data_IF_446661657282
#
_entry.id   IF_446661657282
#
_cell.length_a   1.000
_cell.length_b   1.000
_cell.length_c   1.000
_cell.angle_alpha   90.00
_cell.angle_beta   90.00
_cell.angle_gamma   90.00
#
_symmetry.space_group_name_H-M   'P 1'
#
loop_
_entity.id
_entity.type
_entity.pdbx_description
1 polymer ?
#
# COMPACT_ATOMS: atom_id res chain seq x y z
N UNK A 1 -8.68 9.78 -8.13
CA UNK A 1 -9.30 9.21 -7.54
C UNK A 1 -9.00 7.86 -7.80
N UNK A 2 -8.80 7.39 -9.12
CA UNK A 2 -8.46 6.34 -9.83
C UNK A 2 -7.30 5.28 -8.86
N UNK A 3 -6.26 6.20 -8.38
CA UNK A 3 -4.97 5.48 -7.82
C UNK A 3 -5.92 5.19 -6.03
N UNK A 4 -6.92 6.34 -5.58
CA UNK A 4 -7.23 6.11 -4.35
C UNK A 4 -8.09 4.70 -4.05
N UNK A 5 -9.24 4.45 -4.95
CA UNK A 5 -9.66 3.17 -5.41
C UNK A 5 -8.81 2.34 -5.38
N UNK A 6 -7.73 2.24 -6.52
CA UNK A 6 -6.83 1.34 -6.70
C UNK A 6 -6.40 0.33 -5.16
N UNK A 7 -5.73 1.56 -4.89
CA UNK A 7 -5.03 1.37 -2.92
C UNK A 7 -5.78 0.63 -2.28
N UNK A 8 -7.24 1.48 -1.82
CA UNK A 8 -8.03 1.41 -0.89
C UNK A 8 -8.63 0.31 -0.23
N UNK A 9 -9.76 0.11 -1.92
CA UNK A 9 -10.63 -0.91 -2.14
C UNK A 9 -10.88 -1.75 -1.47
N UNK A 10 -9.80 -2.64 -0.96
CA UNK A 10 -10.07 -3.69 0.19
C UNK A 10 -10.09 -3.15 1.24
N UNK A 11 -9.96 -1.78 2.16
CA UNK A 11 -10.12 -1.54 3.00
C UNK A 11 -10.96 -0.59 3.02
N UNK A 12 -12.17 -0.23 2.14
CA UNK A 12 -13.48 0.46 1.93
C UNK A 12 -14.34 -1.18 2.23
N UNK A 13 -14.14 -1.99 1.39
CA UNK A 13 -15.00 -3.05 1.74
C UNK A 13 -15.41 -3.50 3.01
N UNK A 14 -13.93 -4.13 3.79
CA UNK A 14 -13.56 -3.86 5.15
C UNK A 14 -14.50 -3.10 6.02
N UNK A 15 -13.93 -1.98 6.01
CA UNK A 15 -14.60 -1.30 6.51
C UNK A 15 -16.71 -0.65 6.44
N UNK A 16 -16.90 -0.93 5.29
CA UNK A 16 -18.37 -1.43 4.96
C UNK A 16 -18.88 -2.85 5.91
N UNK A 17 -18.26 -3.92 5.64
CA UNK A 17 -18.72 -4.90 6.29
C UNK A 17 -18.70 -4.65 8.05
N UNK A 18 -17.67 -3.74 8.83
CA UNK A 18 -17.53 -3.79 10.16
C UNK A 18 -18.96 -2.65 10.58
N UNK A 19 -19.24 -1.93 9.74
CA UNK A 19 -20.62 -0.94 9.60
C UNK A 19 -21.84 -1.97 10.01
N UNK A 20 -22.11 -2.95 8.93
CA UNK A 20 -23.03 -3.46 8.77
C UNK A 20 -22.76 -4.42 10.31
N UNK A 21 -21.96 -4.89 10.69
CA UNK A 21 -21.85 -5.61 11.58
C UNK A 21 -22.21 -4.58 12.78
N UNK A 22 -21.79 -3.47 12.83
CA UNK A 22 -22.46 -2.38 13.49
C UNK A 22 -23.38 -2.18 13.96
N UNK A 23 -24.03 -2.20 13.20
CA UNK A 23 -25.51 -1.28 12.78
C UNK A 23 -26.23 -2.84 13.83
N UNK A 24 -25.90 -4.04 12.87
CA UNK A 24 -27.01 -5.12 13.35
C UNK A 24 -26.76 -5.35 14.78
N UNK A 25 -25.13 -5.17 15.50
CA UNK A 25 -25.41 -5.50 17.25
C UNK A 25 -26.17 -4.61 17.59
N UNK A 26 -25.78 -2.63 17.45
CA UNK A 26 -26.75 -2.11 17.94
C UNK A 26 -27.87 -1.87 18.22
N UNK A 27 -28.54 -2.24 16.98
CA UNK A 27 -29.92 -1.94 16.85
C UNK A 27 -30.48 -3.39 17.72
N UNK A 28 -30.24 -4.49 18.36
CA UNK A 28 -30.84 -5.03 19.97
C UNK A 28 -31.67 -4.72 20.51
N UNK A 29 -32.16 -5.18 21.20
CA UNK A 29 -32.77 -4.76 22.19
C UNK A 29 -32.45 -4.65 23.68
N UNK A 30 -31.16 -5.18 23.59
CA UNK A 30 -30.24 -5.28 25.02
C UNK A 30 -29.17 -4.11 24.63
N UNK A 31 -29.17 -3.39 23.71
CA UNK A 31 -28.15 -2.53 23.86
C UNK A 31 -28.88 -1.09 24.11
N UNK A 32 -28.13 -0.11 24.56
CA UNK A 32 -28.56 1.25 25.18
C UNK A 32 -29.18 1.59 23.64
N UNK A 33 -30.45 3.07 23.54
CA UNK A 33 -31.15 3.88 22.01
C UNK A 33 -29.61 4.20 21.85
N UNK A 34 -29.29 4.93 22.50
CA UNK A 34 -27.95 5.87 22.36
C UNK A 34 -26.76 5.13 21.13
N UNK A 35 -26.85 4.05 21.16
CA UNK A 35 -25.71 3.11 21.11
C UNK A 35 -25.16 2.89 19.80
N UNK A 36 -26.50 2.91 18.83
CA UNK A 36 -26.22 3.00 17.38
C UNK A 36 -25.79 4.15 16.61
N UNK A 37 -26.45 5.28 17.11
CA UNK A 37 -25.58 6.89 16.66
C UNK A 37 -24.22 6.64 17.19
N UNK A 38 -24.15 6.46 18.11
CA UNK A 38 -22.32 6.07 18.65
C UNK A 38 -21.77 5.37 18.27
N UNK A 39 -22.03 4.21 17.99
CA UNK A 39 -21.24 3.52 17.58
C UNK A 39 -21.03 3.30 15.99
N UNK A 40 -22.22 3.58 15.35
CA UNK A 40 -22.03 3.92 13.71
C UNK A 40 -20.76 4.98 13.61
N UNK A 41 -21.37 6.41 14.53
CA UNK A 41 -20.10 7.24 14.90
C UNK A 41 -18.71 7.01 14.81
N UNK A 42 -18.48 6.65 15.59
CA UNK A 42 -17.15 6.36 16.06
C UNK A 42 -16.39 5.29 14.92
N UNK A 43 -17.23 4.24 14.39
CA UNK A 43 -16.62 3.14 13.95
C UNK A 43 -16.44 3.47 12.32
N UNK A 44 -17.38 4.81 11.93
CA UNK A 44 -16.90 5.29 10.66
C UNK A 44 -15.75 5.86 10.49
N UNK A 45 -15.44 6.76 11.64
CA UNK A 45 -14.57 7.82 11.94
C UNK A 45 -12.97 7.08 11.89
N UNK A 46 -13.36 6.15 12.72
CA UNK A 46 -12.36 5.03 13.11
C UNK A 46 -11.40 4.73 11.84
N UNK A 47 -12.51 4.16 10.89
CA UNK A 47 -11.98 3.55 9.09
C UNK A 47 -11.86 4.59 8.35
N UNK A 48 -12.36 5.92 8.44
CA UNK A 48 -11.94 6.97 7.57
C UNK A 48 -10.91 7.45 7.87
N UNK A 49 -10.49 7.51 9.24
CA UNK A 49 -8.86 7.91 9.83
C UNK A 49 -8.00 7.07 8.90
N UNK A 50 -8.15 5.77 9.31
CA UNK A 50 -7.00 5.06 9.43
C UNK A 50 -7.01 4.73 7.54
N UNK A 51 -7.87 4.64 6.71
CA UNK A 51 -7.89 4.50 5.11
C UNK A 51 -7.12 6.10 4.97
N UNK A 52 -7.48 7.10 5.66
CA UNK A 52 -6.69 8.74 5.08
C UNK A 52 -5.11 8.41 5.46
N UNK A 53 -4.99 8.23 6.53
CA UNK A 53 -3.47 7.97 6.80
C UNK A 53 -2.75 6.65 5.70
N UNK A 54 -3.47 5.70 5.96
CA UNK A 54 -2.76 4.30 4.92
C UNK A 54 -2.69 5.21 3.58
N UNK A 55 -3.68 5.72 3.26
CA UNK A 55 -3.37 6.20 1.44
C UNK A 55 -2.36 7.53 1.46
N UNK A 56 -2.19 8.46 2.50
CA UNK A 56 -1.38 9.41 2.59
C UNK A 56 0.59 8.89 2.59
N UNK A 57 0.51 7.78 3.71
CA UNK A 57 1.83 7.01 3.97
C UNK A 57 1.63 6.60 2.49
N UNK A 58 1.38 5.40 1.77
CA UNK A 58 1.33 4.79 0.72
C UNK A 58 1.72 5.67 -0.86
N UNK A 59 1.17 7.02 -0.43
CA UNK A 59 1.02 7.97 -1.80
C UNK A 59 2.70 8.59 -1.74
N UNK A 60 2.90 8.91 -0.38
CA UNK A 60 4.10 9.28 0.04
C UNK A 60 5.05 8.87 -0.38
N UNK A 61 5.06 7.22 0.37
CA UNK A 61 6.39 6.23 -0.30
C UNK A 61 6.28 6.16 -2.14
N UNK A 62 4.88 6.30 -2.67
CA UNK A 62 5.06 6.11 -4.35
C UNK A 62 5.94 6.86 -4.73
N UNK A 63 5.83 8.15 -4.17
CA UNK A 63 6.44 9.48 -4.79
C UNK A 63 7.93 9.56 -4.87
N UNK A 64 8.51 8.99 -3.47
CA UNK A 64 9.68 8.83 -3.43
C UNK A 64 10.28 8.29 -4.10
N UNK A 65 9.35 6.72 -4.24
CA UNK A 65 10.23 6.02 -5.04
C UNK A 65 10.37 6.42 -6.58
N UNK A 66 9.55 7.10 -7.26
CA UNK A 66 9.52 7.66 -8.84
C UNK A 66 10.25 8.46 -8.36
N UNK A 67 10.65 9.38 -7.62
CA UNK A 67 11.75 10.67 -7.32
C UNK A 67 13.12 9.56 -6.98
N UNK A 68 13.27 9.06 -6.78
CA UNK A 68 14.42 8.04 -6.67
C UNK A 68 15.09 7.32 -8.40
N UNK A 69 14.08 6.47 -8.53
CA UNK A 69 14.09 6.26 -10.13
C UNK A 69 14.45 7.23 -11.22
N UNK A 70 13.82 8.56 -11.01
CA UNK A 70 13.70 9.61 -12.30
C UNK A 70 15.18 10.29 -11.85
N UNK A 71 15.95 10.03 -10.74
CA UNK A 71 16.94 10.39 -10.68
C UNK A 71 18.10 9.39 -11.01
N UNK A 72 18.09 8.67 -11.54
CA UNK A 72 18.57 7.26 -11.88
C UNK A 72 19.33 6.28 -10.65
N UNK A 73 18.59 6.61 -9.69
CA UNK A 73 18.90 5.35 -8.32
C UNK A 73 17.85 4.07 -8.73
N UNK A 74 18.54 3.17 -7.70
CA UNK A 74 18.06 2.14 -7.93
C UNK A 74 17.39 1.91 -6.58
N UNK A 75 15.48 1.04 -7.31
CA UNK A 75 14.63 1.04 -5.72
C UNK A 75 14.33 -0.51 -5.88
N UNK A 76 13.96 -1.21 -5.04
CA UNK A 76 13.64 -2.50 -4.92
C UNK A 76 12.00 -2.90 -4.95
N UNK A 77 11.71 -3.73 -5.66
CA UNK A 77 10.11 -4.08 -5.76
C UNK A 77 9.97 -5.48 -5.61
N UNK A 78 9.16 -5.71 -4.63
CA UNK A 78 8.64 -6.88 -4.05
C UNK A 78 7.83 -7.70 -5.87
N UNK A 79 8.58 -8.99 -5.84
CA UNK A 79 8.27 -9.86 -7.05
C UNK A 79 7.49 -11.08 -6.34
N UNK A 80 6.32 -11.41 -6.66
CA UNK A 80 5.13 -12.41 -6.42
C UNK A 80 5.19 -13.29 -7.01
N UNK A 81 5.74 -13.34 -7.92
CA UNK A 81 5.92 -14.83 -9.01
C UNK A 81 5.99 -16.06 -8.72
N UNK A 82 7.35 -15.80 -7.87
CA UNK A 82 7.69 -17.10 -7.53
C UNK A 82 8.36 -17.25 -5.84
N UNK A 83 7.67 -17.70 -5.61
CA UNK A 83 7.70 -17.94 -3.49
C UNK A 83 8.80 -18.53 -3.32
N UNK A 84 10.04 -19.03 -4.46
CA UNK A 84 11.43 -19.43 -4.12
C UNK A 84 12.91 -19.11 -4.54
N UNK A 85 12.76 -17.90 -4.96
CA UNK A 85 13.98 -18.02 -5.71
C UNK A 85 14.83 -16.70 -5.50
N UNK A 86 13.73 -15.21 -5.70
CA UNK A 86 13.81 -13.90 -5.67
C UNK A 86 12.73 -12.89 -5.15
N UNK A 87 12.89 -12.41 -3.82
CA UNK A 87 10.84 -12.00 -3.32
C UNK A 87 11.47 -10.41 -3.97
N UNK A 88 12.18 -10.35 -4.39
CA UNK A 88 12.41 -8.39 -4.45
C UNK A 88 12.82 -8.69 -6.51
N UNK A 89 13.16 -7.62 -6.38
CA UNK A 89 13.96 -7.20 -8.24
C UNK A 89 14.09 -5.71 -7.85
N UNK A 90 15.66 -5.68 -8.10
CA UNK A 90 15.77 -4.42 -8.39
C UNK A 90 15.39 -3.73 -10.03
N UNK A 91 15.39 -2.50 -9.84
CA UNK A 91 14.56 -1.55 -10.70
C UNK A 91 15.71 -0.77 -11.10
N UNK A 92 16.32 0.11 -11.89
CA UNK A 92 16.90 1.52 -12.08
C UNK A 92 16.58 1.27 -13.56
N UNK A 93 17.14 2.52 -13.74
CA UNK A 93 16.89 3.46 -15.63
C UNK A 93 18.14 2.33 -15.98
N UNK A 94 19.48 2.00 -15.70
CA UNK A 94 20.52 1.43 -16.05
C UNK A 94 20.29 -0.27 -16.66
N UNK A 95 19.30 -0.41 -15.71
CA UNK A 95 18.77 -2.08 -15.96
C UNK A 95 17.26 -2.30 -16.86
N UNK A 96 17.03 -1.12 -17.92
CA UNK A 96 16.39 -0.50 -18.71
C UNK A 96 14.91 -1.02 -18.53
N UNK A 97 14.50 -0.34 -17.52
CA UNK A 97 13.01 -0.16 -16.63
C UNK A 97 13.01 1.14 -17.17
N UNK A 98 10.95 1.57 -17.04
CA UNK A 98 10.70 2.61 -17.83
C UNK A 98 9.47 3.24 -16.40
N UNK A 99 9.46 4.20 -16.12
CA UNK A 99 8.24 4.71 -15.35
C UNK A 99 6.96 4.66 -16.59
N UNK A 100 5.84 4.40 -16.28
CA UNK A 100 5.02 5.02 -17.31
C UNK A 100 3.50 4.84 -16.30
N UNK A 101 2.99 5.87 -15.59
CA UNK A 101 2.19 6.58 -14.78
C UNK A 101 2.52 5.68 -13.15
N UNK A 102 2.08 4.88 -12.92
CA UNK A 102 2.40 4.00 -11.23
C UNK A 102 2.97 3.10 -11.27
N UNK A 103 3.54 2.58 -12.89
CA UNK A 103 4.12 1.30 -12.78
C UNK A 103 5.52 1.59 -13.69
N UNK A 104 6.24 0.24 -12.90
CA UNK A 104 7.52 0.19 -13.68
C UNK A 104 7.87 -0.94 -15.26
N UNK A 105 8.14 -0.53 -16.08
CA UNK A 105 8.03 -1.57 -16.96
C UNK A 105 8.93 -2.07 -17.66
N UNK A 106 9.30 -3.00 -18.28
CA UNK A 106 10.96 -3.37 -19.23
C UNK A 106 10.69 -4.39 -20.13
N UNK A 107 10.97 -4.25 -21.46
CA UNK A 107 10.67 -5.19 -22.55
C UNK A 107 11.60 -6.51 -22.36
N UNK A 108 12.45 -6.63 -21.54
CA UNK A 108 12.98 -7.39 -20.97
C UNK A 108 12.69 -8.25 -19.45
N UNK A 109 11.28 -7.95 -19.05
CA UNK A 109 10.40 -8.58 -17.98
C UNK A 109 9.03 -8.72 -18.31
N UNK A 110 8.96 -10.00 -18.00
CA UNK A 110 7.37 -10.23 -18.81
C UNK A 110 6.29 -9.82 -17.99
N UNK A 111 6.44 -8.76 -16.62
CA UNK A 111 5.41 -8.27 -16.09
C UNK A 111 5.99 -6.42 -15.43
N UNK A 112 4.99 -5.62 -15.46
CA UNK A 112 5.16 -4.00 -15.00
C UNK A 112 4.86 -4.68 -13.03
N UNK A 113 5.73 -3.69 -12.60
CA UNK A 113 5.71 -3.33 -11.16
C UNK A 113 5.00 -2.26 -11.13
N UNK A 114 3.51 -2.15 -10.49
CA UNK A 114 3.27 -0.92 -9.18
C UNK A 114 4.23 -0.69 -8.65
N UNK A 115 4.33 0.99 -8.49
CA UNK A 115 5.35 1.49 -7.96
C UNK A 115 5.00 1.42 -6.28
N UNK A 116 3.80 1.27 -5.48
CA UNK A 116 3.23 1.05 -4.61
C UNK A 116 3.74 -0.22 -3.86
N UNK A 117 4.63 -1.07 -4.35
CA UNK A 117 5.03 -2.47 -4.47
C UNK A 117 6.96 -2.12 -3.81
N UNK A 118 7.10 -0.97 -4.43
CA UNK A 118 8.49 -0.62 -4.04
C UNK A 118 8.80 0.30 -3.11
N UNK A 119 10.10 0.21 -2.37
CA UNK A 119 11.19 0.45 -1.45
C UNK A 119 11.98 1.19 -2.05
N UNK A 120 12.78 2.67 -1.38
CA UNK A 120 14.17 2.84 -1.54
C UNK A 120 15.16 1.52 -1.22
N UNK A 121 16.22 1.35 -2.07
CA UNK A 121 17.31 0.94 -1.81
C UNK A 121 18.11 1.45 -0.82
N UNK A 122 18.24 1.40 0.19
CA UNK A 122 19.31 1.95 1.11
C UNK A 122 20.10 0.49 1.27
N UNK A 123 21.82 0.16 0.56
CA UNK A 123 22.86 -0.33 0.90
C UNK A 123 22.69 -0.38 2.25
N UNK A 124 22.18 -1.71 2.74
CA UNK A 124 22.97 -2.28 4.13
C UNK A 124 24.46 -2.26 4.22
N UNK A 125 25.02 -1.34 4.48
CA UNK A 125 26.31 -1.20 4.87
C UNK A 125 26.80 -2.63 5.73
N UNK A 126 27.64 -3.28 4.95
CA UNK A 126 27.78 -4.43 5.18
C UNK A 126 28.14 -4.65 6.94
N UNK A 127 27.78 -5.45 7.68
CA UNK A 127 28.60 -5.37 9.02
C UNK A 127 29.82 -5.64 8.79
N UNK A 128 30.77 -4.87 9.38
CA UNK A 128 32.18 -5.49 9.57
C UNK A 128 32.18 -6.32 10.07
N UNK A 129 32.90 -7.88 9.66
CA UNK A 129 33.35 -8.88 10.37
C UNK A 129 33.91 -8.52 11.46
N UNK A 130 34.06 -7.30 12.09
CA UNK A 130 35.33 -7.15 12.89
C UNK A 130 34.87 -6.40 14.00
N UNK A 131 34.04 -6.69 14.95
CA UNK A 131 33.46 -6.39 16.53
C UNK A 131 32.94 -7.54 16.98
#
# INVERSE_FOLDING_TARGET
MELFFELEIAYIVIAIFFLVVTAFVTTRDFMPKVAFSRGMISVSMLFATMILLHFFVTTTRIDGVKEIFNEGGTIICENKMNRTISRSVLISKELEWRLKGDYFTSDNHTRDFHTSRCIDYSPIAPKNPTE
#
